data_IF_269082596406
#
_entry.id   IF_269082596406
#
_cell.length_a   1.000
_cell.length_b   1.000
_cell.length_c   1.000
_cell.angle_alpha   90.00
_cell.angle_beta   90.00
_cell.angle_gamma   90.00
#
_symmetry.space_group_name_H-M   'P 1'
#
loop_
_entity.id
_entity.type
_entity.pdbx_description
1 polymer ?
#
# COMPACT_ATOMS: atom_id res chain seq x y z
N UNK A 1 -21.40 6.05 -24.75
CA UNK A 1 -21.62 6.08 -22.89
C UNK A 1 -21.17 5.52 -22.38
N UNK A 2 -20.06 5.27 -21.43
CA UNK A 2 -20.01 4.48 -20.71
C UNK A 2 -20.65 4.11 -19.52
N UNK A 3 -20.84 3.35 -19.15
CA UNK A 3 -21.98 2.78 -17.69
C UNK A 3 -21.13 2.01 -17.02
N UNK A 4 -21.22 1.74 -15.63
CA UNK A 4 -20.55 0.73 -14.65
C UNK A 4 -21.77 -0.06 -13.92
N UNK A 5 -22.25 -0.89 -14.23
CA UNK A 5 -23.72 -1.53 -13.61
C UNK A 5 -22.61 -2.64 -12.43
N UNK A 6 -23.67 -2.36 -11.39
CA UNK A 6 -23.27 -3.57 -10.38
C UNK A 6 -24.15 -4.85 -10.76
N UNK A 7 -23.68 -5.86 -10.86
CA UNK A 7 -24.23 -7.40 -10.71
C UNK A 7 -25.95 -7.20 -10.24
N UNK A 8 -26.44 -7.91 -10.95
CA UNK A 8 -27.87 -8.04 -10.32
C UNK A 8 -28.33 -9.62 -10.61
N UNK A 9 -29.50 -10.22 -9.91
CA UNK A 9 -29.50 -11.62 -10.15
C UNK A 9 -30.84 -11.70 -11.28
N UNK A 10 -31.09 -10.27 -12.06
CA UNK A 10 -31.67 -10.37 -13.36
C UNK A 10 -30.85 -9.98 -14.30
N UNK A 11 -29.39 -9.69 -14.46
CA UNK A 11 -28.83 -9.40 -15.61
C UNK A 11 -29.07 -11.03 -16.58
N UNK A 12 -29.03 -10.34 -18.08
CA UNK A 12 -29.59 -11.38 -18.52
C UNK A 12 -28.73 -11.61 -19.63
N UNK A 13 -29.40 -12.16 -20.79
CA UNK A 13 -28.23 -12.97 -22.05
C UNK A 13 -27.00 -12.25 -22.24
N UNK A 14 -27.47 -10.69 -23.02
CA UNK A 14 -26.27 -9.87 -23.38
C UNK A 14 -25.19 -10.32 -22.58
N UNK A 15 -24.96 -10.30 -21.21
CA UNK A 15 -24.09 -10.60 -20.48
C UNK A 15 -23.44 -11.69 -20.01
N UNK A 16 -24.29 -13.01 -20.34
CA UNK A 16 -23.81 -14.42 -20.38
C UNK A 16 -23.16 -14.84 -21.65
N UNK A 17 -23.58 -14.13 -22.92
CA UNK A 17 -22.97 -14.28 -23.91
C UNK A 17 -21.11 -13.27 -24.06
N UNK A 18 -21.17 -12.08 -23.66
CA UNK A 18 -20.16 -11.43 -23.37
C UNK A 18 -19.24 -12.64 -22.48
N UNK A 19 -19.62 -12.93 -21.58
CA UNK A 19 -18.96 -14.17 -20.46
C UNK A 19 -18.68 -14.82 -21.17
N UNK A 20 -19.04 -15.95 -22.52
CA UNK A 20 -18.81 -16.60 -22.99
C UNK A 20 -17.63 -16.50 -23.71
N UNK A 21 -17.74 -15.24 -24.31
CA UNK A 21 -16.23 -14.90 -25.23
C UNK A 21 -15.46 -14.51 -24.58
N UNK A 22 -15.02 -14.59 -22.91
CA UNK A 22 -13.97 -13.96 -22.64
C UNK A 22 -13.55 -15.29 -21.55
N UNK A 23 -12.49 -16.22 -21.97
CA UNK A 23 -11.35 -17.66 -21.54
C UNK A 23 -11.77 -17.59 -19.79
N UNK A 24 -12.13 -18.72 -19.64
CA UNK A 24 -12.16 -19.42 -18.67
C UNK A 24 -11.02 -18.71 -17.60
N UNK A 25 -9.61 -19.25 -17.98
CA UNK A 25 -8.56 -18.57 -17.17
C UNK A 25 -7.65 -17.88 -18.23
N UNK A 26 -7.10 -16.37 -17.65
CA UNK A 26 -6.34 -15.86 -18.13
C UNK A 26 -5.85 -14.72 -17.23
N UNK A 27 -4.40 -15.07 -17.65
CA UNK A 27 -3.05 -13.92 -16.58
C UNK A 27 -3.66 -13.88 -15.06
N UNK A 28 -4.33 -14.88 -14.59
CA UNK A 28 -4.61 -15.33 -12.96
C UNK A 28 -5.88 -14.48 -12.94
N UNK A 29 -6.77 -14.16 -14.15
CA UNK A 29 -8.28 -13.97 -14.00
C UNK A 29 -8.92 -15.15 -14.20
N UNK A 30 -10.10 -15.62 -13.32
CA UNK A 30 -10.96 -16.87 -13.46
C UNK A 30 -12.12 -16.53 -13.81
N UNK A 31 -12.52 -16.99 -15.06
CA UNK A 31 -14.41 -16.57 -15.78
C UNK A 31 -14.81 -17.75 -15.28
N UNK A 32 -15.68 -18.26 -14.29
CA UNK A 32 -16.47 -19.00 -14.20
C UNK A 32 -17.40 -19.45 -15.16
N UNK A 33 -17.50 -18.50 -15.64
CA UNK A 33 -19.47 -18.44 -16.44
C UNK A 33 -18.61 -19.24 -18.29
N UNK A 34 -17.89 -19.18 -18.06
CA UNK A 34 -17.03 -19.77 -19.43
C UNK A 34 -17.74 -20.89 -19.72
N UNK A 35 -18.33 -21.61 -20.46
CA UNK A 35 -18.77 -22.56 -21.00
C UNK A 35 -19.99 -23.15 -20.05
N UNK A 36 -20.30 -22.65 -19.08
CA UNK A 36 -21.74 -23.41 -18.77
C UNK A 36 -22.74 -22.79 -19.06
N UNK A 37 -23.99 -23.59 -18.90
CA UNK A 37 -25.33 -23.31 -19.52
C UNK A 37 -25.70 -21.99 -18.84
N UNK A 38 -26.58 -21.51 -19.70
CA UNK A 38 -27.41 -20.79 -19.18
C UNK A 38 -28.33 -20.84 -18.21
N UNK A 39 -28.79 -21.91 -17.73
CA UNK A 39 -29.52 -21.77 -16.73
C UNK A 39 -28.05 -21.90 -15.38
N UNK A 40 -27.15 -22.57 -15.40
CA UNK A 40 -26.75 -22.09 -13.92
C UNK A 40 -25.80 -21.03 -14.12
N UNK A 41 -25.63 -20.47 -14.80
CA UNK A 41 -25.52 -18.75 -15.00
C UNK A 41 -26.47 -18.03 -14.11
N UNK A 42 -27.77 -18.11 -14.05
CA UNK A 42 -28.48 -17.74 -13.18
C UNK A 42 -28.58 -17.99 -11.97
N UNK A 43 -28.07 -19.20 -11.67
CA UNK A 43 -27.72 -19.45 -10.27
C UNK A 43 -26.49 -19.35 -9.85
N UNK A 44 -25.57 -18.70 -10.73
CA UNK A 44 -24.45 -18.28 -10.56
C UNK A 44 -24.66 -16.63 -10.19
N UNK A 45 -25.17 -16.02 -10.43
CA UNK A 45 -25.90 -14.58 -10.55
C UNK A 45 -26.05 -13.98 -9.03
N UNK A 46 -27.23 -15.25 -8.54
CA UNK A 46 -27.83 -15.37 -7.29
C UNK A 46 -26.95 -15.41 -6.66
N UNK A 47 -25.96 -16.52 -6.48
CA UNK A 47 -24.83 -16.40 -5.97
C UNK A 47 -23.85 -15.32 -5.64
N UNK A 48 -23.19 -15.11 -6.70
CA UNK A 48 -22.57 -13.52 -6.80
C UNK A 48 -22.86 -12.45 -6.22
N UNK A 49 -24.72 -12.60 -6.34
CA UNK A 49 -24.89 -11.16 -5.46
C UNK A 49 -25.04 -11.46 -4.02
N UNK A 50 -25.07 -12.49 -3.32
CA UNK A 50 -25.11 -12.69 -1.48
C UNK A 50 -23.50 -11.95 -1.53
N UNK A 51 -22.64 -12.58 -2.17
CA UNK A 51 -21.40 -12.68 -1.92
C UNK A 51 -20.88 -11.09 -1.90
N UNK A 52 -21.91 -9.98 -2.70
CA UNK A 52 -21.11 -8.72 -1.88
C UNK A 52 -21.87 -8.54 -1.15
N UNK A 53 -22.72 -8.97 -0.18
CA UNK A 53 -23.24 -8.62 1.03
C UNK A 53 -22.88 -9.43 2.20
N UNK A 54 -22.57 -10.56 2.20
CA UNK A 54 -22.52 -11.40 3.26
C UNK A 54 -20.59 -10.88 4.35
N UNK A 55 -21.39 -11.18 5.19
CA UNK A 55 -20.75 -10.62 6.28
C UNK A 55 -19.99 -12.12 6.88
N UNK A 56 -19.19 -12.38 6.75
CA UNK A 56 -18.09 -13.33 7.16
C UNK A 56 -17.64 -14.71 6.38
N UNK A 57 -17.85 -14.31 5.00
CA UNK A 57 -16.79 -14.98 3.82
C UNK A 57 -15.50 -14.77 3.67
N UNK A 58 -14.89 -14.95 4.98
CA UNK A 58 -13.00 -14.77 5.00
C UNK A 58 -12.47 -16.30 5.26
N UNK A 59 -12.02 -17.12 3.66
CA UNK A 59 -11.29 -18.24 4.35
C UNK A 59 -9.77 -17.77 3.29
N UNK A 60 -9.39 -16.49 3.97
CA UNK A 60 -7.96 -16.09 3.04
C UNK A 60 -8.07 -15.80 1.78
N UNK A 61 -8.53 -16.56 0.81
CA UNK A 61 -9.11 -15.75 -0.62
C UNK A 61 -10.03 -15.30 -0.79
N UNK A 62 -11.22 -15.57 -0.08
CA UNK A 62 -12.23 -14.82 -0.02
C UNK A 62 -12.91 -13.65 0.82
N UNK A 63 -13.16 -13.07 0.16
CA UNK A 63 -13.44 -11.90 0.98
C UNK A 63 -15.05 -11.09 0.29
N UNK A 64 -16.06 -10.72 0.78
CA UNK A 64 -17.06 -10.03 0.47
C UNK A 64 -16.46 -9.15 -0.93
N UNK A 65 -16.88 -9.13 -1.91
CA UNK A 65 -16.46 -8.92 -3.28
C UNK A 65 -17.71 -8.38 -4.33
N UNK A 66 -17.94 -7.19 -4.59
CA UNK A 66 -18.97 -6.32 -5.57
C UNK A 66 -18.08 -6.90 -7.05
N UNK A 67 -19.33 -7.27 -7.96
CA UNK A 67 -18.99 -7.58 -9.26
C UNK A 67 -19.82 -6.36 -9.97
N UNK A 68 -19.18 -6.20 -11.02
CA UNK A 68 -19.44 -5.06 -12.05
C UNK A 68 -19.44 -5.30 -13.44
N UNK A 69 -20.27 -4.65 -14.14
CA UNK A 69 -20.68 -4.71 -15.64
C UNK A 69 -19.96 -3.39 -16.53
N UNK A 70 -18.67 -3.41 -17.68
CA UNK A 70 -18.52 -2.30 -17.92
C UNK A 70 -19.65 -2.26 -19.43
N UNK A 71 -20.36 -0.97 -19.50
CA UNK A 71 -21.29 -1.10 -20.78
C UNK A 71 -20.52 0.18 -21.61
N UNK A 72 -20.71 -0.25 -22.71
CA UNK A 72 -20.16 1.05 -23.95
C UNK A 72 -21.15 0.97 -24.88
N UNK A 73 -21.92 2.39 -24.93
CA UNK A 73 -23.32 2.38 -25.94
C UNK A 73 -24.28 1.52 -25.62
N UNK A 74 -24.35 1.08 -24.65
CA UNK A 74 -25.84 -0.28 -24.03
C UNK A 74 -25.13 -1.47 -24.68
N UNK A 75 -23.96 -1.75 -24.65
CA UNK A 75 -23.41 -3.11 -25.13
C UNK A 75 -21.77 -3.33 -23.86
N UNK A 76 -22.49 -4.90 -23.26
CA UNK A 76 -21.66 -5.35 -22.40
C UNK A 76 -20.71 -5.32 -23.15
N UNK A 77 -19.09 -4.89 -22.47
CA UNK A 77 -17.59 -5.20 -22.89
C UNK A 77 -16.64 -5.79 -22.20
N UNK A 78 -16.98 -5.99 -20.71
CA UNK A 78 -16.27 -6.63 -19.95
C UNK A 78 -16.47 -6.63 -18.15
N UNK A 79 -16.10 -7.36 -17.51
CA UNK A 79 -16.36 -7.14 -16.29
C UNK A 79 -15.04 -6.70 -14.95
N UNK A 80 -16.21 -6.66 -13.85
CA UNK A 80 -14.46 -6.35 -13.20
C UNK A 80 -15.21 -6.51 -11.69
N UNK A 81 -14.42 -7.30 -10.63
CA UNK A 81 -14.38 -7.61 -9.11
C UNK A 81 -13.72 -6.90 -8.28
N UNK A 82 -14.46 -6.27 -7.42
CA UNK A 82 -14.00 -4.82 -6.26
C UNK A 82 -14.04 -5.70 -5.30
N UNK A 83 -13.09 -6.07 -4.64
CA UNK A 83 -12.81 -6.48 -3.08
C UNK A 83 -12.93 -5.82 -2.23
N UNK A 84 -13.57 -5.60 -1.04
CA UNK A 84 -13.85 -4.68 0.11
C UNK A 84 -12.63 -4.80 0.57
N UNK A 85 -12.52 -5.92 0.79
CA UNK A 85 -10.57 -5.73 2.02
C UNK A 85 -10.18 -6.47 1.53
N UNK A 86 -8.26 -6.58 1.86
CA UNK A 86 -7.52 -7.69 1.17
C UNK A 86 -6.46 -8.38 2.75
N UNK A 87 -7.28 -9.91 2.75
CA UNK A 87 -6.40 -10.39 3.55
C UNK A 87 -4.64 -10.80 3.28
N UNK A 88 -3.93 -11.50 3.94
CA UNK A 88 -2.71 -11.11 3.40
C UNK A 88 -2.02 -12.26 2.38
N UNK A 89 -3.21 -13.53 2.25
CA UNK A 89 -3.28 -13.82 1.10
C UNK A 89 -3.42 -13.39 -0.16
N UNK A 90 -4.85 -12.61 -0.27
CA UNK A 90 -4.71 -11.63 -1.09
C UNK A 90 -3.87 -10.62 -1.49
N UNK A 91 -3.27 -10.22 -0.87
CA UNK A 91 -2.32 -9.20 -0.21
C UNK A 91 -0.92 -9.21 -1.39
N UNK A 92 -0.66 -10.88 -1.46
CA UNK A 92 0.21 -10.90 -1.81
C UNK A 92 0.02 -11.78 -3.76
N UNK A 93 -1.07 -12.10 -4.09
CA UNK A 93 -2.18 -12.24 -5.47
C UNK A 93 -3.47 -12.12 -5.29
N UNK A 94 -4.21 -11.70 -6.36
CA UNK A 94 -5.18 -10.83 -6.27
C UNK A 94 -5.63 -9.33 -6.30
N UNK A 95 -5.16 -8.87 -5.15
CA UNK A 95 -5.65 -7.88 -4.78
C UNK A 95 -6.78 -7.06 -4.75
N UNK A 96 -7.46 -6.01 -5.13
CA UNK A 96 -8.45 -5.50 -4.63
C UNK A 96 -9.73 -5.81 -6.02
N UNK A 97 -8.81 -5.40 -7.06
CA UNK A 97 -9.53 -5.16 -8.06
C UNK A 97 -8.82 -6.60 -9.43
N UNK A 98 -9.90 -7.50 -9.71
CA UNK A 98 -9.62 -8.38 -10.82
C UNK A 98 -10.72 -7.83 -11.66
N UNK A 99 -10.13 -7.70 -13.30
CA UNK A 99 -11.04 -7.29 -14.43
C UNK A 99 -10.15 -8.07 -15.77
N UNK A 100 -11.78 -8.13 -16.87
CA UNK A 100 -11.68 -8.68 -18.36
C UNK A 100 -12.10 -7.61 -18.86
N UNK A 101 -11.90 -7.29 -19.80
CA UNK A 101 -12.22 -6.76 -21.36
C UNK A 101 -12.44 -8.20 -22.25
N UNK A 102 -13.90 -8.21 -22.72
CA UNK A 102 -13.99 -9.49 -24.03
C UNK A 102 -13.22 -9.04 -25.57
N UNK A 103 -12.54 -9.79 -25.74
CA UNK A 103 -11.43 -9.78 -26.79
C UNK A 103 -11.98 -9.57 -28.03
N UNK A 104 -12.52 -9.32 -27.93
CA UNK A 104 -13.62 -8.37 -29.47
C UNK A 104 -13.73 -7.05 -29.35
N UNK A 105 -13.42 -6.86 -28.06
CA UNK A 105 -13.07 -5.29 -27.38
C UNK A 105 -12.18 -4.56 -27.13
N UNK A 106 -11.19 -5.28 -27.04
CA UNK A 106 -9.65 -5.03 -26.81
C UNK A 106 -9.00 -4.15 -27.66
N UNK A 107 -7.67 -3.58 -26.97
CA UNK A 107 -7.21 -2.29 -27.67
C UNK A 107 -7.97 -0.71 -27.65
N UNK A 108 -9.14 -0.43 -27.40
CA UNK A 108 -10.01 0.21 -27.69
C UNK A 108 -9.84 1.17 -26.38
N UNK A 109 -9.07 0.66 -25.32
CA UNK A 109 -9.06 1.44 -23.95
C UNK A 109 -9.67 1.50 -23.11
N UNK A 110 -10.78 0.49 -22.90
CA UNK A 110 -12.13 0.07 -22.69
C UNK A 110 -11.59 -0.57 -21.12
N UNK A 111 -10.36 -1.20 -20.81
CA UNK A 111 -9.86 -1.28 -19.41
C UNK A 111 -9.22 -0.34 -18.62
N UNK A 112 -8.70 0.90 -19.47
CA UNK A 112 -8.68 2.03 -18.39
C UNK A 112 -9.48 2.56 -17.80
N UNK A 113 -10.77 2.55 -19.16
CA UNK A 113 -12.03 3.66 -18.43
C UNK A 113 -12.92 2.60 -17.42
N UNK A 114 -12.84 0.76 -17.27
CA UNK A 114 -13.51 0.28 -16.42
C UNK A 114 -12.44 0.82 -14.98
N UNK A 115 -11.19 0.53 -15.14
CA UNK A 115 -10.73 0.68 -13.95
C UNK A 115 -10.90 2.35 -13.24
N UNK A 116 -11.20 2.93 -14.16
CA UNK A 116 -11.20 4.51 -13.63
C UNK A 116 -13.21 4.41 -12.46
N UNK A 117 -13.16 4.00 -13.23
CA UNK A 117 -14.82 3.94 -12.82
C UNK A 117 -15.09 2.89 -11.17
N UNK A 118 -14.14 1.72 -11.53
CA UNK A 118 -14.00 1.03 -10.06
C UNK A 118 -13.21 2.10 -9.01
N UNK A 119 -12.47 3.02 -9.39
CA UNK A 119 -11.65 3.10 -8.54
C UNK A 119 -12.90 4.38 -7.70
N UNK A 120 -13.78 4.96 -8.72
CA UNK A 120 -14.57 5.65 -7.79
C UNK A 120 -15.91 4.98 -6.93
N UNK A 121 -16.12 4.00 -7.32
CA UNK A 121 -16.76 2.59 -6.43
C UNK A 121 -16.00 2.36 -4.99
N UNK A 122 -14.73 2.23 -5.51
CA UNK A 122 -13.35 2.33 -4.12
C UNK A 122 -13.43 3.10 -3.36
N UNK A 123 -13.48 4.93 -3.87
CA UNK A 123 -13.83 5.81 -2.75
C UNK A 123 -14.69 5.73 -2.40
N UNK A 124 -16.06 5.51 -2.64
CA UNK A 124 -17.02 5.57 -2.17
C UNK A 124 -17.86 4.73 -1.12
N UNK A 125 -16.69 3.55 -0.78
CA UNK A 125 -16.09 2.44 -0.21
C UNK A 125 -15.42 3.19 0.97
N UNK A 126 -14.86 4.21 0.88
CA UNK A 126 -13.61 4.21 1.87
C UNK A 126 -12.47 3.67 2.10
N UNK A 127 -12.07 3.35 0.73
CA UNK A 127 -10.74 2.47 0.56
C UNK A 127 -10.13 3.53 0.26
N UNK A 128 -8.79 4.13 0.86
CA UNK A 128 -8.04 4.67 1.24
C UNK A 128 -6.63 4.26 0.04
N UNK A 129 -6.41 3.46 -0.88
CA UNK A 129 -5.68 3.02 -1.73
C UNK A 129 -6.15 1.26 -2.67
N UNK A 130 -6.29 1.35 -3.92
CA UNK A 130 -6.46 0.06 -4.14
C UNK A 130 -5.02 -0.88 -4.61
N UNK A 131 -4.74 -1.85 -4.29
CA UNK A 131 -3.77 -3.12 -4.97
C UNK A 131 -4.12 -3.82 -5.80
N UNK A 132 -3.29 -3.63 -7.29
CA UNK A 132 -3.31 -4.00 -8.30
C UNK A 132 -2.61 -4.87 -8.30
N UNK A 133 -2.12 -6.47 -8.51
CA UNK A 133 -1.27 -7.46 -9.17
C UNK A 133 -1.56 -8.00 -10.12
N UNK A 134 -0.36 -7.98 -10.82
CA UNK A 134 -0.39 -8.76 -12.54
C UNK A 134 1.12 -9.12 -12.45
N UNK A 135 0.98 -10.48 -13.51
CA UNK A 135 2.37 -11.19 -13.95
C UNK A 135 3.33 -9.84 -14.53
N UNK A 136 4.30 -10.36 -14.32
CA UNK A 136 5.13 -9.46 -15.25
C UNK A 136 5.31 -9.74 -16.81
N UNK A 137 4.09 -10.37 -17.32
CA UNK A 137 4.02 -10.51 -18.74
C UNK A 137 2.70 -10.16 -19.14
N UNK A 138 1.75 -9.76 -18.08
CA UNK A 138 0.35 -8.94 -18.37
C UNK A 138 0.38 -7.32 -18.88
N UNK A 139 1.32 -6.89 -19.45
CA UNK A 139 2.08 -5.64 -20.02
C UNK A 139 0.04 -4.50 -20.13
N UNK A 140 -0.40 -5.16 -20.38
CA UNK A 140 -1.89 -4.07 -21.10
C UNK A 140 -2.31 -4.28 -19.37
N UNK A 141 -2.40 -5.10 -18.23
CA UNK A 141 -3.02 -4.75 -16.91
C UNK A 141 -2.28 -3.93 -16.06
N UNK A 142 -0.82 -4.15 -16.45
CA UNK A 142 0.47 -2.83 -15.73
C UNK A 142 0.29 -1.58 -16.28
N UNK A 143 -0.26 -1.73 -17.50
CA UNK A 143 -0.53 -0.07 -18.76
C UNK A 143 -1.51 0.17 -18.00
N UNK A 144 -3.09 -0.26 -17.82
CA UNK A 144 -4.06 -0.18 -17.18
C UNK A 144 -4.21 0.42 -16.05
N UNK A 145 -3.39 0.03 -15.38
CA UNK A 145 -3.19 0.32 -13.79
C UNK A 145 -2.04 2.02 -13.54
N UNK A 146 -1.27 1.79 -14.54
CA UNK A 146 -0.55 2.73 -14.34
C UNK A 146 -0.81 4.17 -15.11
N UNK A 147 -1.42 3.82 -16.18
CA UNK A 147 -2.72 4.96 -17.17
C UNK A 147 -3.77 5.60 -15.72
N UNK A 148 -3.98 4.56 -14.81
CA UNK A 148 -4.85 5.26 -13.86
C UNK A 148 -3.98 5.44 -12.32
N UNK A 149 -2.99 6.33 -12.37
CA UNK A 149 -1.87 6.77 -11.47
C UNK A 149 -1.47 5.88 -10.73
N UNK A 150 -1.35 4.26 -10.75
CA UNK A 150 -0.87 3.20 -10.25
C UNK A 150 0.93 3.27 -10.24
N UNK A 151 1.72 3.01 -8.90
CA UNK A 151 2.73 2.74 -8.89
C UNK A 151 3.08 1.77 -8.63
N UNK A 152 4.49 1.07 -9.35
CA UNK A 152 4.77 -0.49 -8.27
C UNK A 152 5.46 -0.10 -7.39
N UNK A 153 5.09 -0.28 -6.34
CA UNK A 153 5.48 -0.50 -5.02
C UNK A 153 6.51 -1.87 -4.54
N UNK A 154 6.09 -3.10 -5.43
CA UNK A 154 6.81 -4.20 -5.39
C UNK A 154 6.96 -4.93 -6.80
N UNK A 155 8.48 -5.67 -6.75
CA UNK A 155 8.37 -6.51 -8.07
C UNK A 155 9.04 -7.80 -7.59
N UNK A 156 8.12 -8.75 -7.85
CA UNK A 156 9.01 -10.23 -7.77
C UNK A 156 9.29 -10.71 -9.40
N UNK A 157 9.50 -12.04 -9.63
CA UNK A 157 9.55 -12.71 -10.94
C UNK A 157 8.43 -13.38 -11.43
N UNK A 158 7.18 -13.23 -10.14
CA UNK A 158 5.78 -13.60 -10.47
C UNK A 158 4.88 -12.74 -10.66
N UNK A 159 5.49 -11.33 -10.44
CA UNK A 159 3.85 -10.53 -10.11
C UNK A 159 4.32 -9.23 -9.36
N UNK A 160 4.00 -7.86 -10.26
CA UNK A 160 3.85 -6.58 -10.04
C UNK A 160 2.92 -6.19 -9.20
N UNK A 161 3.25 -5.44 -8.01
CA UNK A 161 2.04 -4.80 -7.42
C UNK A 161 2.52 -3.22 -7.54
N UNK A 162 1.22 -3.01 -7.80
CA UNK A 162 1.26 -1.33 -8.00
C UNK A 162 -0.35 -1.03 -7.05
N UNK A 163 0.08 0.41 -6.44
CA UNK A 163 -0.53 0.65 -5.60
C UNK A 163 -1.20 1.82 -6.04
N UNK A 164 -2.63 1.88 -6.33
CA UNK A 164 -3.44 3.30 -6.63
C UNK A 164 -4.03 3.99 -5.37
N UNK A 165 -3.29 5.37 -5.49
CA UNK A 165 -4.29 6.09 -4.25
C UNK A 165 -5.35 6.68 -4.44
N UNK A 166 -6.37 6.26 -3.46
CA UNK A 166 -7.42 7.33 -3.48
C UNK A 166 -7.94 8.62 -2.92
N UNK A 167 -7.15 8.53 -1.84
CA UNK A 167 -7.24 9.21 -0.85
C UNK A 167 -5.33 10.42 -1.06
N UNK A 168 -5.75 11.98 -1.09
CA UNK A 168 -4.67 12.65 -1.08
C UNK A 168 -4.07 12.64 0.62
N UNK A 169 -2.68 12.11 0.49
CA UNK A 169 -1.90 12.51 2.11
C UNK A 169 -0.91 13.73 2.11
N UNK A 170 -1.30 14.69 1.44
CA UNK A 170 -0.46 15.85 1.37
C UNK A 170 -0.51 16.61 2.67
N UNK A 171 -1.43 16.73 3.01
CA UNK A 171 -2.03 17.24 4.19
C UNK A 171 -1.93 16.60 5.39
N UNK A 172 -1.38 15.24 5.72
CA UNK A 172 -1.30 14.63 6.73
C UNK A 172 -0.07 14.87 7.56
N UNK A 173 -0.35 15.35 8.77
CA UNK A 173 0.68 15.46 9.44
C UNK A 173 0.46 14.97 11.24
N UNK A 174 1.60 15.44 11.53
CA UNK A 174 1.73 14.86 13.05
C UNK A 174 2.42 16.02 13.81
N UNK A 175 2.57 16.53 14.92
CA UNK A 175 3.00 17.71 15.66
C UNK A 175 3.31 17.49 17.16
N UNK A 176 4.76 17.93 17.21
CA UNK A 176 4.76 18.12 18.88
C UNK A 176 5.28 19.26 19.28
N UNK A 177 6.39 19.64 20.20
CA UNK A 177 6.79 20.82 21.00
C UNK A 177 7.82 21.21 19.82
N UNK A 178 8.70 20.70 19.17
CA UNK A 178 9.76 20.74 18.68
C UNK A 178 9.43 20.77 17.26
N UNK A 179 8.98 19.59 16.67
CA UNK A 179 9.02 19.04 15.55
C UNK A 179 7.53 18.96 14.64
N UNK A 180 7.67 18.72 13.57
CA UNK A 180 6.21 18.55 12.42
C UNK A 180 6.61 17.29 11.75
N UNK A 181 6.38 16.14 11.52
CA UNK A 181 6.36 15.20 10.97
C UNK A 181 5.15 15.62 9.38
N UNK A 182 5.99 15.46 8.50
CA UNK A 182 4.94 15.82 7.40
C UNK A 182 5.32 15.22 5.72
N UNK A 183 4.55 15.26 4.77
CA UNK A 183 5.15 14.93 3.49
C UNK A 183 6.27 16.13 3.35
N UNK A 184 7.17 15.49 2.46
CA UNK A 184 8.48 15.94 1.77
C UNK A 184 8.29 16.71 0.44
N UNK A 185 8.46 17.76 0.49
CA UNK A 185 8.78 17.94 -0.83
C UNK A 185 9.90 18.07 -1.92
N UNK A 186 9.68 18.32 -2.79
CA UNK A 186 10.82 17.95 -3.73
C UNK A 186 12.32 18.89 -3.50
N UNK A 187 12.15 20.20 -2.81
CA UNK A 187 13.34 21.16 -2.68
C UNK A 187 13.77 20.71 -1.58
N UNK A 188 13.10 19.52 -0.79
CA UNK A 188 13.55 19.25 0.74
C UNK A 188 14.69 18.21 0.58
N UNK A 189 15.35 17.97 -0.60
CA UNK A 189 16.75 17.15 -1.05
C UNK A 189 18.04 17.37 -0.38
N UNK A 190 18.44 18.38 -0.56
CA UNK A 190 19.55 19.34 -0.66
C UNK A 190 19.61 19.77 1.46
N UNK A 191 18.42 19.92 1.98
CA UNK A 191 18.70 19.43 3.47
C UNK A 191 19.31 18.79 4.35
N UNK A 192 18.10 17.33 3.86
CA UNK A 192 18.30 16.13 3.95
C UNK A 192 19.85 15.58 3.67
N UNK A 193 20.33 15.95 2.42
CA UNK A 193 21.31 15.26 1.86
C UNK A 193 22.74 15.69 2.68
N UNK A 194 22.44 17.20 3.20
CA UNK A 194 23.63 17.73 4.19
C UNK A 194 23.37 16.98 6.11
N UNK A 195 21.66 17.17 5.76
CA UNK A 195 21.74 16.81 7.77
C UNK A 195 21.59 15.30 7.66
N UNK A 196 21.09 14.42 6.70
CA UNK A 196 21.16 12.87 6.85
C UNK A 196 21.76 12.26 5.93
N UNK A 197 21.76 12.45 4.85
CA UNK A 197 22.13 11.20 3.73
C UNK A 197 23.15 10.96 3.24
N UNK A 198 24.16 11.79 3.46
CA UNK A 198 25.45 12.24 3.54
C UNK A 198 26.40 11.31 4.26
N UNK A 199 25.63 11.02 6.22
CA UNK A 199 26.65 10.38 6.95
C UNK A 199 26.46 9.01 7.00
N UNK A 200 27.21 8.35 7.66
CA UNK A 200 27.73 7.04 8.02
C UNK A 200 26.99 6.87 9.43
N UNK A 201 26.86 7.73 10.24
CA UNK A 201 26.64 7.67 11.14
C UNK A 201 24.57 6.99 11.39
N UNK A 202 24.01 8.55 10.52
CA UNK A 202 23.14 8.05 10.16
C UNK A 202 22.43 6.92 9.67
N UNK A 203 23.48 6.05 8.80
CA UNK A 203 23.35 4.88 7.53
C UNK A 203 23.59 3.50 8.80
N UNK A 204 24.36 3.69 9.58
CA UNK A 204 24.91 2.65 10.51
C UNK A 204 24.01 1.40 10.65
N UNK A 205 23.00 1.88 11.36
CA UNK A 205 21.80 0.62 11.43
C UNK A 205 20.56 1.03 10.79
N UNK A 206 20.87 1.21 9.22
CA UNK A 206 19.34 1.52 8.33
C UNK A 206 20.34 0.24 7.50
N UNK A 207 18.99 -0.13 6.18
CA UNK A 207 19.47 -0.46 5.17
C UNK A 207 19.84 0.08 4.20
N UNK A 208 19.82 1.53 4.32
CA UNK A 208 20.24 2.34 2.94
C UNK A 208 21.84 2.32 2.99
N UNK A 209 22.43 3.28 2.05
CA UNK A 209 23.86 3.60 2.28
C UNK A 209 23.71 5.20 2.02
N UNK A 210 24.78 6.04 2.39
CA UNK A 210 25.20 6.79 2.77
C UNK A 210 25.02 7.82 1.51
N UNK A 211 24.78 8.77 0.46
CA UNK A 211 24.58 9.07 -0.31
C UNK A 211 26.15 10.41 -0.89
N UNK A 212 26.51 9.92 -2.01
CA UNK A 212 27.58 10.17 -2.74
C UNK A 212 27.57 11.77 -2.90
N UNK A 213 26.48 12.15 -3.80
CA UNK A 213 26.81 12.97 -4.50
C UNK A 213 25.24 13.43 -4.47
N UNK A 214 24.95 15.11 -4.93
CA UNK A 214 23.40 15.49 -4.84
C UNK A 214 22.52 14.57 -5.86
N UNK A 215 23.39 14.30 -7.23
CA UNK A 215 22.29 13.63 -7.66
C UNK A 215 21.32 12.22 -7.05
N UNK A 216 22.53 11.26 -6.09
CA UNK A 216 21.97 10.07 -5.60
C UNK A 216 20.65 10.86 -4.72
N UNK A 217 21.00 11.75 -3.87
CA UNK A 217 19.73 12.67 -3.10
C UNK A 217 18.43 12.74 -3.85
N UNK A 218 18.74 13.83 -4.74
CA UNK A 218 17.34 13.86 -5.88
C UNK A 218 16.76 12.83 -6.34
N UNK A 219 17.49 11.54 -6.55
CA UNK A 219 16.96 10.53 -7.15
C UNK A 219 16.10 9.61 -5.71
N UNK A 220 17.12 9.94 -4.37
CA UNK A 220 16.67 9.34 -3.50
C UNK A 220 15.36 10.09 -2.94
N UNK A 221 15.06 11.44 -3.03
CA UNK A 221 13.60 12.33 -2.85
C UNK A 221 12.57 11.99 -3.97
N UNK A 222 12.95 11.78 -5.14
CA UNK A 222 12.11 11.01 -5.76
C UNK A 222 11.25 9.47 -5.37
N UNK A 223 11.85 8.97 -4.68
CA UNK A 223 11.59 7.26 -4.31
C UNK A 223 10.90 8.15 -2.94
N UNK A 224 11.12 8.58 -2.08
CA UNK A 224 10.90 9.33 -1.07
C UNK A 224 9.35 10.12 -1.24
N UNK A 225 9.12 10.69 -2.10
CA UNK A 225 8.06 11.41 -2.89
C UNK A 225 6.54 10.34 -3.21
N UNK A 226 7.34 9.23 -4.00
CA UNK A 226 6.56 8.17 -4.45
C UNK A 226 6.22 7.35 -3.45
N UNK A 227 6.87 7.14 -2.60
CA UNK A 227 6.30 5.95 -1.70
C UNK A 227 5.03 7.31 -0.41
N UNK A 228 5.72 8.24 0.07
CA UNK A 228 4.45 9.30 0.20
C UNK A 228 3.28 9.16 0.20
N UNK A 229 3.19 9.36 -1.19
CA UNK A 229 2.19 9.37 -2.32
C UNK A 229 0.97 8.20 -1.80
N UNK A 230 1.41 6.71 -1.42
CA UNK A 230 1.10 5.74 -1.05
C UNK A 230 0.91 5.42 0.27
N UNK A 231 1.84 5.75 1.22
CA UNK A 231 1.75 5.36 2.33
C UNK A 231 1.95 6.69 3.30
N UNK A 232 0.46 6.61 4.10
CA UNK A 232 -0.38 7.52 4.73
C UNK A 232 0.78 7.88 6.13
N UNK A 233 1.18 7.38 6.54
CA UNK A 233 2.24 7.60 7.56
C UNK A 233 3.53 7.63 7.31
N UNK A 234 3.94 7.91 5.78
CA UNK A 234 5.32 7.99 5.57
C UNK A 234 5.82 9.11 5.54
N UNK A 235 6.97 9.97 6.68
CA UNK A 235 7.11 11.19 6.80
C UNK A 235 8.26 11.99 7.01
N UNK A 236 8.74 12.91 6.31
CA UNK A 236 10.09 13.68 6.95
C UNK A 236 9.60 14.37 8.37
N UNK A 237 10.62 14.69 9.03
CA UNK A 237 10.80 15.33 10.02
C UNK A 237 11.44 16.32 10.19
N UNK A 238 10.75 17.68 10.67
CA UNK A 238 11.24 19.17 10.36
C UNK A 238 11.31 19.60 11.47
N UNK A 239 12.11 20.70 12.21
CA UNK A 239 12.45 21.61 13.07
C UNK A 239 11.12 22.28 12.73
N UNK A 240 10.14 22.39 13.87
CA UNK A 240 9.40 23.31 14.14
C UNK A 240 9.54 24.88 13.77
N UNK A 241 11.00 25.14 14.36
CA UNK A 241 11.20 26.70 14.38
C UNK A 241 11.89 27.02 13.36
N UNK A 242 12.80 25.95 12.48
CA UNK A 242 13.12 26.97 11.04
C UNK A 242 12.26 26.00 10.24
N UNK A 243 11.56 25.34 10.19
CA UNK A 243 11.00 24.63 8.91
C UNK A 243 12.27 23.57 8.19
N UNK A 244 13.19 23.03 8.72
CA UNK A 244 14.70 22.77 8.30
C UNK A 244 14.08 21.37 8.40
N UNK A 245 13.84 20.35 7.20
CA UNK A 245 13.73 18.93 7.28
C UNK A 245 15.25 17.79 8.06
N UNK A 246 15.15 17.08 8.86
CA UNK A 246 16.41 16.97 10.01
C UNK A 246 16.22 14.89 9.64
N UNK A 247 15.46 14.86 9.62
CA UNK A 247 15.04 13.23 9.53
C UNK A 247 13.81 12.81 8.67
N UNK A 248 13.29 11.74 8.90
CA UNK A 248 12.47 10.87 9.05
C UNK A 248 11.83 10.08 9.26
N UNK A 249 10.38 9.55 9.63
CA UNK A 249 9.88 9.11 10.55
C UNK A 249 8.50 8.30 10.13
N UNK A 250 8.17 6.89 9.96
CA UNK A 250 6.90 6.24 9.92
C UNK A 250 6.37 4.72 10.54
N UNK A 251 5.10 5.04 10.46
CA UNK A 251 4.82 3.86 10.75
C UNK A 251 3.43 3.38 9.76
N UNK A 252 3.30 2.23 10.26
CA UNK A 252 1.81 1.54 9.39
C UNK A 252 1.16 0.77 10.31
N UNK A 253 -0.51 0.42 10.17
CA UNK A 253 -0.82 -0.65 10.64
C UNK A 253 -0.57 -2.01 9.82
N UNK A 254 -0.25 -3.04 10.94
CA UNK A 254 -0.12 -4.37 10.83
C UNK A 254 -1.10 -5.17 11.41
N UNK A 255 -2.33 -4.76 11.14
CA UNK A 255 -3.56 -5.24 11.76
C UNK A 255 -3.56 -5.85 12.71
N UNK A 256 -4.96 -5.99 13.63
CA UNK A 256 -5.43 -6.81 14.48
C UNK A 256 -5.43 -5.30 15.32
N UNK A 257 -5.27 -4.19 15.21
CA UNK A 257 -5.31 -3.26 16.22
C UNK A 257 -3.61 -2.88 16.84
N UNK A 258 -2.66 -3.38 16.34
CA UNK A 258 -1.37 -3.37 16.21
C UNK A 258 -0.85 -2.08 14.72
N UNK A 259 0.10 -1.59 15.41
CA UNK A 259 0.30 -0.52 14.58
C UNK A 259 2.16 -0.76 14.61
N UNK A 260 3.00 -0.76 13.78
CA UNK A 260 4.52 -0.76 13.59
C UNK A 260 5.10 0.33 13.05
N UNK A 261 6.48 0.75 13.55
CA UNK A 261 7.28 1.32 13.31
C UNK A 261 7.91 0.74 11.71
N UNK A 262 7.94 2.15 10.91
CA UNK A 262 8.82 1.93 9.59
C UNK A 262 10.03 2.19 9.00
N UNK A 263 11.00 2.74 10.02
CA UNK A 263 11.92 3.73 10.20
C UNK A 263 11.76 5.41 10.87
N UNK A 264 12.79 5.26 11.72
CA UNK A 264 13.34 6.29 12.13
C UNK A 264 14.69 6.81 12.09
N UNK A 265 14.91 7.86 11.43
CA UNK A 265 16.34 7.64 11.54
C UNK A 265 16.46 9.63 11.86
N UNK A 266 17.34 10.07 12.29
CA UNK A 266 18.14 11.59 12.51
C UNK A 266 19.36 12.04 12.26
N UNK A 267 19.51 13.05 11.37
CA UNK A 267 20.97 13.64 11.66
C UNK A 267 21.73 13.41 12.68
N UNK A 268 23.01 13.57 12.36
CA UNK A 268 24.10 13.34 13.57
C UNK A 268 23.92 14.19 14.30
N UNK A 269 23.71 15.60 13.73
CA UNK A 269 23.55 16.94 14.98
C UNK A 269 22.36 17.10 15.42
N UNK A 270 21.27 15.69 15.48
CA UNK A 270 19.94 16.34 15.76
C UNK A 270 19.56 15.37 16.51
N UNK A 271 20.64 14.30 16.99
CA UNK A 271 20.33 12.86 18.33
C UNK A 271 20.93 13.81 19.45
N UNK A 272 20.27 13.06 20.26
CA UNK A 272 20.40 13.16 21.74
C UNK A 272 19.88 14.80 22.12
N UNK A 273 19.22 15.09 21.60
CA UNK A 273 17.86 16.54 22.08
C UNK A 273 16.80 16.00 21.92
N UNK A 274 16.34 14.58 22.40
CA UNK A 274 14.86 14.31 22.80
C UNK A 274 14.26 14.30 21.41
N UNK A 275 14.05 14.70 20.47
CA UNK A 275 13.91 14.56 19.04
C UNK A 275 12.95 12.75 18.93
N UNK A 276 13.57 11.30 19.17
CA UNK A 276 13.32 10.35 19.27
C UNK A 276 11.90 10.19 19.63
N UNK A 277 12.23 10.78 20.91
CA UNK A 277 10.85 10.62 22.10
C UNK A 277 10.06 11.28 21.51
N UNK A 278 10.24 12.47 21.13
CA UNK A 278 9.03 13.26 20.38
C UNK A 278 8.24 12.63 18.93
N UNK A 279 9.18 11.80 18.64
CA UNK A 279 8.88 11.20 17.05
C UNK A 279 7.57 9.96 17.41
N UNK A 280 8.70 9.06 18.39
CA UNK A 280 8.06 8.18 19.09
C UNK A 280 6.40 8.77 19.80
N UNK A 281 6.24 9.70 20.49
CA UNK A 281 5.51 9.93 21.30
C UNK A 281 3.84 10.78 20.42
N UNK A 282 4.40 11.40 19.32
CA UNK A 282 3.55 12.00 18.06
C UNK A 282 2.79 10.31 17.07
N UNK A 283 3.74 9.55 16.74
CA UNK A 283 3.36 8.37 16.00
C UNK A 283 2.72 7.36 17.03
N UNK A 284 2.56 7.13 18.06
CA UNK A 284 1.73 6.06 19.07
C UNK A 284 0.61 7.05 20.03
N UNK A 285 0.34 8.03 19.86
CA UNK A 285 -0.77 8.56 20.15
C UNK A 285 -1.62 8.91 19.07
N UNK A 286 -0.81 8.91 17.52
CA UNK A 286 -1.79 8.96 16.57
C UNK A 286 -2.44 7.20 16.05
N UNK A 287 -1.46 6.76 16.20
CA UNK A 287 -2.18 4.81 16.54
C UNK A 287 -2.88 5.13 17.17
N UNK A 288 -2.71 5.29 18.71
CA UNK A 288 -4.07 4.99 19.79
C UNK A 288 -5.16 5.98 18.87
N UNK A 289 -5.04 7.31 18.19
CA UNK A 289 -6.42 7.71 17.84
C UNK A 289 -6.67 6.98 16.40
N UNK A 290 -6.42 6.06 16.28
CA UNK A 290 -6.86 5.00 14.87
C UNK A 290 -7.36 3.78 15.15
N UNK A 291 -7.75 3.75 16.60
CA UNK A 291 -8.10 2.38 17.56
C UNK A 291 -6.80 1.37 17.88
N UNK A 292 -5.74 1.88 17.19
CA UNK A 292 -4.61 0.65 17.68
C UNK A 292 -4.19 0.56 19.57
N UNK A 293 -4.42 -0.98 19.72
CA UNK A 293 -4.24 -0.98 20.95
C UNK A 293 -2.52 -1.19 21.62
N UNK A 294 -1.55 -1.40 20.94
CA UNK A 294 -0.40 -1.71 20.13
C UNK A 294 0.61 -1.09 19.45
N UNK A 295 1.58 -0.81 20.07
CA UNK A 295 2.75 -0.54 18.90
C UNK A 295 4.08 -0.97 18.80
N UNK A 296 4.55 -1.65 17.98
CA UNK A 296 5.78 -2.04 18.00
C UNK A 296 6.97 -1.67 17.32
N UNK A 297 7.81 -1.37 18.12
CA UNK A 297 9.43 -0.57 17.37
C UNK A 297 10.45 -2.01 17.17
N UNK A 298 11.44 -1.67 16.32
CA UNK A 298 12.25 -2.39 15.98
C UNK A 298 13.72 -1.88 15.83
N UNK A 299 14.87 -2.30 16.59
CA UNK A 299 15.92 -2.14 16.54
C UNK A 299 16.96 -2.81 16.12
N UNK A 300 18.01 -2.39 15.71
CA UNK A 300 19.23 -3.37 15.85
C UNK A 300 19.88 -3.82 17.15
N UNK A 301 20.13 -5.06 17.72
CA UNK A 301 20.66 -5.01 19.02
C UNK A 301 21.90 -4.25 19.23
N UNK A 302 23.12 -3.73 18.43
CA UNK A 302 23.81 -2.99 18.91
C UNK A 302 23.63 -1.53 18.50
N UNK A 303 22.15 -1.13 18.37
CA UNK A 303 21.80 0.42 18.49
C UNK A 303 21.00 0.85 20.24
N UNK A 304 21.93 1.07 20.83
CA UNK A 304 21.73 1.33 22.08
C UNK A 304 21.15 2.72 22.52
N UNK A 305 21.66 3.42 21.52
CA UNK A 305 20.79 4.65 21.33
C UNK A 305 18.89 4.84 21.29
N UNK A 306 18.84 3.78 20.03
CA UNK A 306 17.05 3.20 19.90
C UNK A 306 16.67 2.60 21.10
N UNK A 307 17.50 1.06 21.95
CA UNK A 307 16.79 1.53 22.59
C UNK A 307 16.41 1.61 23.93
N UNK A 308 17.42 3.03 24.16
CA UNK A 308 17.23 3.69 25.29
C UNK A 308 16.06 4.59 25.04
N UNK A 309 16.25 4.93 23.76
CA UNK A 309 14.93 5.92 23.49
C UNK A 309 13.85 4.91 23.48
N UNK A 310 13.69 4.07 22.92
CA UNK A 310 12.45 3.35 23.33
C UNK A 310 11.69 2.92 24.36
N UNK A 311 12.61 2.43 25.58
CA UNK A 311 12.33 2.33 26.79
C UNK A 311 11.90 3.59 27.32
N UNK A 312 12.63 4.81 27.19
CA UNK A 312 12.21 5.75 28.20
C UNK A 312 10.64 6.61 27.58
N UNK A 313 10.42 5.93 26.29
CA UNK A 313 8.75 6.18 25.57
C UNK A 313 8.38 4.97 26.03
N UNK A 314 7.96 4.31 27.00
CA UNK A 314 7.54 3.15 27.36
C UNK A 314 7.67 1.78 26.90
N UNK A 315 8.58 1.77 25.73
CA UNK A 315 8.31 -0.03 25.15
C UNK A 315 9.23 -0.63 25.93
N UNK A 316 8.37 -2.04 26.09
CA UNK A 316 9.22 -3.45 26.55
C UNK A 316 9.57 -4.23 25.42
N UNK A 317 10.60 -4.89 26.06
CA UNK A 317 11.19 -5.68 25.15
C UNK A 317 9.88 -6.96 25.41
N UNK A 318 9.99 -7.69 23.93
CA UNK A 318 8.80 -8.44 23.13
C UNK A 318 9.73 -10.08 22.53
N UNK A 319 10.92 -9.71 21.61
CA UNK A 319 10.90 -10.60 21.13
C UNK A 319 12.08 -10.17 20.56
N UNK A 320 13.36 -11.31 20.04
CA UNK A 320 14.04 -11.42 19.24
C UNK A 320 13.90 -11.30 17.59
N UNK A 321 14.26 -11.16 16.66
CA UNK A 321 14.08 -11.75 15.22
C UNK A 321 14.98 -13.14 14.73
N UNK A 322 14.75 -13.38 13.85
CA UNK A 322 15.71 -14.60 13.26
C UNK A 322 16.79 -13.90 12.34
N UNK A 323 18.07 -14.76 12.73
CA UNK A 323 19.32 -14.15 12.40
C UNK A 323 18.89 -13.23 10.82
N UNK A 324 19.56 -12.44 10.37
CA UNK A 324 19.27 -11.48 9.36
C UNK A 324 20.64 -10.95 8.98
N UNK A 325 20.66 -10.72 7.42
CA UNK A 325 22.13 -10.49 7.30
C UNK A 325 21.66 -8.92 6.43
N UNK A 326 22.76 -8.24 6.79
CA UNK A 326 23.41 -6.95 6.26
C UNK A 326 23.51 -6.58 4.31
N UNK A 327 22.45 -6.48 3.92
CA UNK A 327 22.68 -6.54 2.66
C UNK A 327 23.80 -5.23 1.71
N UNK A 328 24.45 -4.35 3.01
CA UNK A 328 25.44 -3.60 2.72
C UNK A 328 26.61 -3.97 2.76
N UNK A 329 26.47 -4.56 4.20
CA UNK A 329 28.00 -5.39 4.51
C UNK A 329 28.37 -6.97 4.37
N UNK A 330 27.04 -7.64 4.43
CA UNK A 330 27.12 -9.39 5.20
C UNK A 330 27.65 -9.62 6.16
N UNK A 331 26.79 -8.96 7.05
CA UNK A 331 27.41 -8.90 8.29
C UNK A 331 26.37 -9.55 8.93
N UNK A 332 26.35 -10.13 10.05
CA UNK A 332 25.13 -11.08 10.50
C UNK A 332 24.32 -9.98 11.90
N UNK A 333 23.21 -9.92 11.74
CA UNK A 333 22.44 -8.87 13.07
C UNK A 333 20.98 -9.62 13.45
N UNK A 334 20.43 -9.14 14.48
CA UNK A 334 19.73 -9.44 14.66
C UNK A 334 19.13 -8.32 15.06
N UNK A 335 17.64 -8.25 15.50
CA UNK A 335 16.13 -7.11 15.41
C UNK A 335 16.08 -7.34 16.59
N UNK A 336 15.89 -6.31 17.62
CA UNK A 336 14.85 -6.12 19.03
C UNK A 336 13.66 -5.75 18.47
N UNK A 337 12.65 -6.50 18.17
CA UNK A 337 11.32 -6.05 18.65
C UNK A 337 10.90 -5.44 20.25
N UNK A 338 10.04 -4.70 20.21
CA UNK A 338 9.75 -3.93 21.80
C UNK A 338 8.66 -3.29 20.95
N UNK A 339 7.69 -3.34 22.01
CA UNK A 339 5.87 -3.27 22.27
C UNK A 339 5.71 -2.29 22.94
N UNK A 340 5.06 -1.30 22.90
CA UNK A 340 4.33 -0.23 24.17
C UNK A 340 2.86 -0.74 23.95
N UNK A 341 1.99 -0.94 24.70
CA UNK A 341 0.48 -0.70 24.90
C UNK A 341 -0.16 0.42 24.82
N UNK A 342 -1.00 0.97 24.35
CA UNK A 342 -1.87 1.59 23.84
C UNK A 342 -2.96 2.59 24.50
#
# INVERSE_FOLDING_TARGET
MFELRKLSAGDGMEIYEMLQEIPAEENNMHNSVCGISYESYQDFLAEREKESAAEGLIDGWRVPSTRYWLYVEGKPVGFADLRHFLTPALRQSGGNIGYAIRPTERGKGYGKKLLELLLEEARKMKLEKVLITARPINMASIGVAKANGGKIVRQTEECVYLVIPLVNYSDVKLESEDLILKKARQEDWRALYHNLWKHEESARYMLWRPKKSEEEARECMSRTLALQKTEKYAFLVYLRKTGEPIGFAGMKDAGDGVYGETGIALGPDFVGKGYGRQIFDALTEEAKRMGATKFVAGNRTENEASRRCQRACGFSFDHLSEEKTDPKTGEKYFLEYNVKPL
#
